data_IF_292776003358
#
_entry.id   IF_292776003358
#
_cell.length_a   1.000
_cell.length_b   1.000
_cell.length_c   1.000
_cell.angle_alpha   90.00
_cell.angle_beta   90.00
_cell.angle_gamma   90.00
#
_symmetry.space_group_name_H-M   'P 1'
#
loop_
_entity.id
_entity.type
_entity.pdbx_description
1 polymer ?
#
# COMPACT_ATOMS: atom_id res chain seq x y z
N UNK A 1 53.45 -10.25 5.31
CA UNK A 1 51.80 -9.61 5.74
C UNK A 1 50.97 -9.33 4.24
N UNK A 2 49.87 -10.55 4.28
CA UNK A 2 48.93 -10.67 2.76
C UNK A 2 47.66 -9.98 3.98
N UNK A 3 47.49 -8.76 3.60
CA UNK A 3 46.04 -8.15 3.81
C UNK A 3 45.09 -9.34 2.70
N UNK A 4 44.06 -9.97 2.72
CA UNK A 4 43.17 -9.99 1.95
C UNK A 4 41.85 -9.10 2.36
N UNK A 5 41.85 -8.05 1.82
CA UNK A 5 40.89 -7.19 1.44
C UNK A 5 39.65 -7.82 1.90
N UNK A 6 38.86 -8.79 2.31
CA UNK A 6 37.70 -8.98 1.85
C UNK A 6 36.72 -8.03 1.39
N UNK A 7 36.53 -8.22 -0.30
CA UNK A 7 35.58 -7.42 -0.43
C UNK A 7 34.33 -7.61 -0.65
N UNK A 8 33.57 -7.11 0.61
CA UNK A 8 32.80 -7.22 0.84
C UNK A 8 31.46 -6.46 -0.05
N UNK A 9 30.77 -7.38 -0.31
CA UNK A 9 29.91 -7.59 -1.47
C UNK A 9 28.32 -7.13 -0.68
N UNK A 10 28.37 -5.57 -0.65
CA UNK A 10 26.99 -5.29 -0.06
C UNK A 10 26.00 -5.32 -0.99
N UNK A 11 25.08 -6.65 -1.00
CA UNK A 11 23.97 -6.91 -2.05
C UNK A 11 23.03 -5.92 -1.40
N UNK A 12 22.80 -5.15 -2.37
CA UNK A 12 21.36 -3.99 -1.75
C UNK A 12 20.46 -4.45 -2.47
N UNK A 13 19.49 -5.64 -1.51
CA UNK A 13 18.56 -5.93 -2.10
C UNK A 13 17.60 -4.42 -1.61
N UNK A 14 17.11 -4.24 -2.55
CA UNK A 14 16.52 -3.43 -3.15
C UNK A 14 15.14 -3.81 -2.36
N UNK A 15 14.69 -3.50 -1.16
CA UNK A 15 13.65 -4.22 -0.36
C UNK A 15 12.58 -3.14 -1.46
N UNK A 16 11.60 -4.57 -1.69
CA UNK A 16 10.59 -3.97 -2.99
C UNK A 16 9.59 -2.90 -1.99
N UNK A 17 9.91 -1.54 -1.71
CA UNK A 17 9.23 -0.82 -1.80
C UNK A 17 8.32 -0.15 -2.58
N UNK A 18 6.81 -1.23 -2.14
CA UNK A 18 5.65 -0.96 -3.06
C UNK A 18 5.07 -0.01 -2.60
N UNK A 19 5.31 0.54 -3.73
CA UNK A 19 4.74 2.65 -3.40
C UNK A 19 3.86 2.08 -5.07
N UNK A 20 2.45 3.11 -4.81
CA UNK A 20 1.87 3.41 -5.61
C UNK A 20 1.53 4.11 -7.01
N UNK A 21 3.04 3.48 -7.50
CA UNK A 21 3.31 4.31 -8.57
C UNK A 21 2.14 4.22 -10.55
N UNK A 22 1.00 3.17 -9.61
CA UNK A 22 -0.13 3.21 -10.91
C UNK A 22 -1.08 3.16 -10.15
N UNK A 23 -2.02 4.12 -9.55
CA UNK A 23 -3.39 4.95 -9.59
C UNK A 23 -3.89 3.84 -10.06
N UNK A 24 -4.97 2.99 -9.72
CA UNK A 24 -6.19 2.88 -10.31
C UNK A 24 -7.45 3.25 -10.15
N UNK A 25 -8.64 3.89 -11.30
CA UNK A 25 -9.29 4.89 -11.40
C UNK A 25 -10.62 4.33 -11.52
N UNK A 26 -10.72 2.70 -11.37
CA UNK A 26 -11.42 1.82 -11.88
C UNK A 26 -12.34 1.69 -10.15
N UNK A 27 -13.60 1.86 -10.04
CA UNK A 27 -14.46 1.71 -8.71
C UNK A 27 -14.54 0.18 -8.26
N UNK A 28 -13.90 -0.35 -7.49
CA UNK A 28 -13.40 -1.36 -7.20
C UNK A 28 -14.42 -1.75 -5.67
N UNK A 29 -14.97 -3.41 -5.80
CA UNK A 29 -16.50 -3.05 -4.61
C UNK A 29 -15.61 -3.00 -3.42
N UNK A 30 -16.34 -1.87 -2.81
CA UNK A 30 -16.05 -1.41 -1.57
C UNK A 30 -16.78 -2.60 -0.09
N UNK A 31 -17.20 -3.60 -0.63
CA UNK A 31 -17.73 -4.64 0.18
C UNK A 31 -16.27 -5.66 0.40
N UNK A 32 -15.96 -5.69 -0.29
CA UNK A 32 -14.54 -6.62 -0.32
C UNK A 32 -13.39 -6.12 0.22
N UNK A 33 -13.43 -5.05 0.68
CA UNK A 33 -12.32 -4.14 1.50
C UNK A 33 -12.44 -4.28 2.51
N UNK A 34 -11.47 -4.85 3.78
CA UNK A 34 -11.04 -5.47 4.69
C UNK A 34 -10.40 -4.10 5.52
N UNK A 35 -9.35 -3.76 4.86
CA UNK A 35 -8.51 -2.32 5.93
C UNK A 35 -7.95 -1.53 4.63
N UNK A 36 -7.03 -0.59 4.80
CA UNK A 36 -6.81 0.70 3.77
C UNK A 36 -5.37 0.98 5.03
N UNK A 37 -4.02 1.11 3.72
CA UNK A 37 -3.15 2.46 4.25
C UNK A 37 -3.28 3.15 3.38
N UNK A 38 -2.54 4.62 4.36
CA UNK A 38 -2.14 5.27 3.57
C UNK A 38 -0.51 5.87 2.88
N UNK A 39 -0.60 5.79 1.90
CA UNK A 39 0.74 6.05 1.08
C UNK A 39 0.79 7.51 0.65
N UNK A 40 1.86 8.28 0.96
CA UNK A 40 2.45 8.92 0.83
C UNK A 40 2.94 9.34 0.01
N UNK A 41 4.30 8.33 -0.73
CA UNK A 41 5.17 8.40 -1.23
C UNK A 41 4.97 7.08 -2.49
N UNK A 42 5.13 7.65 -4.15
CA UNK A 42 5.63 9.50 -5.02
C UNK A 42 4.42 9.87 -4.51
N UNK A 43 2.61 9.74 -4.43
CA UNK A 43 1.96 10.49 -4.59
C UNK A 43 0.89 9.92 -3.22
N UNK A 44 -0.10 11.11 -3.21
CA UNK A 44 -1.54 10.75 -2.33
C UNK A 44 -2.20 9.43 -2.25
N UNK A 45 -1.89 8.66 -2.36
CA UNK A 45 -2.40 7.31 -2.32
C UNK A 45 -3.15 6.57 -1.45
N UNK A 46 -4.33 5.79 -1.74
CA UNK A 46 -4.75 4.79 -0.68
C UNK A 46 -4.55 3.32 -1.19
N UNK A 47 -3.87 2.76 -0.54
CA UNK A 47 -4.15 1.53 -0.76
C UNK A 47 -4.68 0.22 0.27
N UNK A 48 -6.20 -0.03 -0.80
CA UNK A 48 -6.45 -0.77 -0.14
C UNK A 48 -6.28 -2.54 0.01
N UNK A 49 -6.70 -3.03 0.95
CA UNK A 49 -6.60 -4.34 1.50
C UNK A 49 -7.76 -5.17 1.50
N UNK A 50 -7.58 -6.33 0.64
CA UNK A 50 -9.45 -7.02 0.20
C UNK A 50 -8.66 -8.12 1.16
N UNK A 51 -9.81 -8.94 1.15
CA UNK A 51 -9.97 -9.79 2.56
C UNK A 51 -9.12 -10.85 1.31
N UNK A 52 -8.39 -11.01 0.24
CA UNK A 52 -7.62 -12.35 -0.44
C UNK A 52 -5.99 -11.26 -0.01
N UNK A 53 -6.48 -10.54 0.57
CA UNK A 53 -4.46 -10.23 0.61
C UNK A 53 -4.02 -9.24 -0.35
N UNK A 54 -4.74 -8.89 -1.02
CA UNK A 54 -4.54 -8.06 -2.57
C UNK A 54 -4.69 -6.74 -2.35
N UNK A 55 -3.65 -6.25 -2.78
CA UNK A 55 -3.30 -4.84 -2.07
C UNK A 55 -3.78 -3.99 -3.41
N UNK A 56 -4.70 -2.61 -3.40
CA UNK A 56 -4.83 -1.92 -4.35
C UNK A 56 -4.38 -0.46 -4.16
N UNK A 57 -3.63 0.15 -5.09
CA UNK A 57 -3.78 1.60 -5.07
C UNK A 57 -4.22 2.16 -5.61
N UNK A 58 -5.37 3.16 -5.03
CA UNK A 58 -6.44 4.16 -5.41
C UNK A 58 -5.88 5.54 -5.02
N UNK A 59 -6.26 6.46 -6.07
CA UNK A 59 -6.12 7.60 -5.46
C UNK A 59 -6.83 8.46 -4.34
N UNK A 60 -6.74 9.25 -3.41
CA UNK A 60 -7.33 9.45 -2.72
C UNK A 60 -8.57 10.17 -3.12
N UNK A 61 -8.35 11.48 -4.12
CA UNK A 61 -9.20 12.25 -4.51
C UNK A 61 -10.68 11.51 -4.90
N UNK A 62 -10.85 10.17 -5.08
CA UNK A 62 -12.22 9.81 -5.57
C UNK A 62 -13.21 9.96 -4.34
N UNK A 63 -14.53 10.25 -4.84
CA UNK A 63 -15.49 10.15 -3.65
C UNK A 63 -15.91 8.76 -2.82
N UNK A 64 -15.83 7.76 -3.90
CA UNK A 64 -16.15 6.44 -3.44
C UNK A 64 -14.89 6.21 -2.37
N UNK A 65 -13.59 6.10 -2.27
CA UNK A 65 -12.59 5.95 -1.46
C UNK A 65 -12.62 6.59 -0.04
N UNK A 66 -13.10 7.99 0.17
CA UNK A 66 -13.68 8.46 1.23
C UNK A 66 -14.40 7.39 1.83
N UNK A 67 -16.04 6.88 0.82
CA UNK A 67 -16.64 6.48 1.39
C UNK A 67 -16.45 4.81 2.09
N UNK A 68 -15.19 4.16 1.23
CA UNK A 68 -14.43 3.08 1.21
C UNK A 68 -14.05 3.20 3.54
N UNK A 69 -13.08 4.12 2.82
CA UNK A 69 -12.10 4.27 4.22
C UNK A 69 -13.40 4.48 6.08
N UNK A 70 -14.41 5.58 5.32
CA UNK A 70 -15.58 5.45 6.35
C UNK A 70 -16.35 4.29 6.80
N UNK A 71 -16.45 3.51 6.03
CA UNK A 71 -17.21 2.65 6.14
C UNK A 71 -16.19 1.18 7.11
N UNK A 72 -14.88 1.29 6.39
CA UNK A 72 -13.91 0.40 7.38
C UNK A 72 -13.65 0.69 8.75
N UNK A 73 -13.74 2.07 8.95
CA UNK A 73 -13.50 2.89 9.86
C UNK A 73 -14.85 2.37 10.92
N UNK A 74 -16.06 2.43 10.63
CA UNK A 74 -17.27 2.30 11.37
C UNK A 74 -16.55 0.73 11.42
N UNK A 75 -16.77 -0.26 10.68
CA UNK A 75 -16.10 -1.51 11.42
C UNK A 75 -15.05 -1.70 12.13
N UNK A 76 -14.56 -0.86 12.33
CA UNK A 76 -13.37 -0.78 13.43
C UNK A 76 -13.72 -0.34 15.00
N UNK A 77 -14.09 1.12 14.67
CA UNK A 77 -14.38 1.41 16.09
C UNK A 77 -15.98 0.46 16.75
N UNK A 78 -16.71 -0.58 15.55
CA UNK A 78 -18.12 -0.98 16.10
C UNK A 78 -17.17 -2.39 17.09
N UNK A 79 -16.12 -2.71 17.37
CA UNK A 79 -15.62 -3.81 18.10
C UNK A 79 -14.79 -3.15 19.19
#
# INVERSE_FOLDING_TARGET
>A
FISFSLLGSASSQSMRKFSCVTLSTKERNIRTLVSYEKQQVPTDAIMFITTRGIRVCVSANQKWVQAAIKKIDERRTAK
#
